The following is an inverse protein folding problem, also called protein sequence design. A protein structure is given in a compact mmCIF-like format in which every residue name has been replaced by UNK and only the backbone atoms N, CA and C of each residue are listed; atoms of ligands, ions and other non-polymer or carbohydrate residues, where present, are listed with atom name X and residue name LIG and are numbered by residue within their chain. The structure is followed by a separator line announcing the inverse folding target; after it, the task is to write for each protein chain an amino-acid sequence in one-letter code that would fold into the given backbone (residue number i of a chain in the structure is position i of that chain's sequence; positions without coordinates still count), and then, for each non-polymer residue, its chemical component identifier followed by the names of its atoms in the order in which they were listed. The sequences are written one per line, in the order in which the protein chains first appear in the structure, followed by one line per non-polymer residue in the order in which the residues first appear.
data_IF_179705562811
#
_entry.id   IF_179705562811
#
_cell.length_a   1.000
_cell.length_b   1.000
_cell.length_c   1.000
_cell.angle_alpha   90.00
_cell.angle_beta   90.00
_cell.angle_gamma   90.00
#
_symmetry.space_group_name_H-M   'P 1'
#
loop_
_entity.id
_entity.type
_entity.pdbx_description
1 polymer ?
#
# COMPACT_ATOMS: atom_id res chain seq x y z
N UNK A 1 -19.78 18.97 7.32
CA UNK A 1 -19.36 19.94 6.36
C UNK A 1 -18.72 21.12 6.45
N UNK A 2 -19.79 21.99 7.09
CA UNK A 2 -19.49 24.00 7.59
C UNK A 2 -17.99 23.99 8.13
N UNK A 3 -17.65 23.10 9.22
CA UNK A 3 -16.59 23.45 9.56
C UNK A 3 -15.21 22.95 8.80
N UNK A 4 -15.19 22.02 7.29
CA UNK A 4 -14.71 21.76 6.58
C UNK A 4 -13.73 22.71 5.77
N UNK A 5 -15.48 23.16 5.14
CA UNK A 5 -15.23 24.27 4.45
C UNK A 5 -15.18 25.69 4.95
N UNK A 6 -14.99 25.62 6.44
CA UNK A 6 -14.59 27.28 6.41
C UNK A 6 -12.80 27.15 6.43
N UNK A 7 -12.14 25.67 7.16
CA UNK A 7 -10.97 25.97 7.31
C UNK A 7 -10.56 25.82 5.52
N UNK A 8 -11.34 25.14 4.84
CA UNK A 8 -11.04 25.57 3.16
C UNK A 8 -11.10 27.41 2.98
N UNK A 9 -11.78 28.03 3.29
CA UNK A 9 -12.00 29.13 3.57
C UNK A 9 -11.02 29.99 4.07
N UNK A 10 -10.50 29.40 5.10
CA UNK A 10 -9.52 30.29 5.63
C UNK A 10 -7.93 30.37 5.13
N UNK A 11 -7.79 28.83 4.46
CA UNK A 11 -6.83 28.57 3.40
C UNK A 11 -6.70 29.66 2.30
N UNK A 12 -7.54 29.48 1.87
CA UNK A 12 -7.92 30.01 0.62
C UNK A 12 -7.62 31.97 1.26
N UNK A 13 -8.13 32.46 1.97
CA UNK A 13 -7.44 33.41 2.17
C UNK A 13 -6.26 34.15 2.73
N UNK A 14 -5.69 33.00 3.45
CA UNK A 14 -4.45 33.01 3.53
C UNK A 14 -3.33 32.99 2.20
N UNK A 15 -3.98 31.72 1.53
CA UNK A 15 -3.48 31.90 0.04
C UNK A 15 -3.45 33.49 -0.97
N UNK A 16 -4.68 33.82 -0.69
CA UNK A 16 -4.84 34.81 -1.66
C UNK A 16 -3.49 36.32 -0.89
N UNK A 17 -3.61 36.49 0.74
CA UNK A 17 -3.24 37.36 0.98
C UNK A 17 -1.32 37.33 1.04
N UNK A 18 -1.35 36.10 1.26
CA UNK A 18 0.12 35.43 0.75
C UNK A 18 0.54 36.42 -0.65
N UNK A 19 -0.14 36.10 -1.62
CA UNK A 19 -0.23 36.10 -2.96
C UNK A 19 0.39 37.55 -3.70
N UNK A 20 -0.52 38.46 -2.53
CA UNK A 20 -0.42 40.06 -2.54
C UNK A 20 0.80 41.06 -1.80
N UNK A 21 1.81 39.50 -1.10
CA UNK A 21 2.66 40.12 -0.14
C UNK A 21 1.97 40.51 1.18
N UNK A 22 1.19 39.99 1.50
CA UNK A 22 0.70 40.58 2.73
C UNK A 22 1.35 39.29 4.33
N UNK A 23 2.20 40.02 5.16
CA UNK A 23 2.91 39.20 5.91
C UNK A 23 2.16 37.82 6.14
N UNK A 24 2.05 37.16 6.97
CA UNK A 24 2.46 35.79 7.75
C UNK A 24 0.97 36.33 9.09
N UNK A 25 2.40 37.08 10.03
CA UNK A 25 1.73 37.94 11.06
C UNK A 25 0.78 38.61 11.39
N UNK A 26 0.34 39.21 9.96
CA UNK A 26 -0.57 40.55 9.92
C UNK A 26 -2.23 39.45 9.26
N UNK A 27 -1.86 38.46 9.08
CA UNK A 27 -3.14 37.72 8.62
C UNK A 27 -3.58 37.02 9.57
N UNK A 28 -2.63 36.18 10.50
CA UNK A 28 -2.24 35.63 11.43
C UNK A 28 -3.69 36.34 13.08
N UNK A 29 -3.06 37.74 12.88
CA UNK A 29 -3.30 38.72 14.08
C UNK A 29 -5.46 38.91 13.50
N UNK A 30 -5.42 39.00 12.13
CA UNK A 30 -7.05 39.34 11.69
C UNK A 30 -7.95 38.40 12.00
N UNK A 31 -7.87 36.74 11.25
CA UNK A 31 -7.81 35.78 11.61
C UNK A 31 -8.22 35.54 13.67
N UNK A 32 -6.91 35.71 14.17
CA UNK A 32 -7.03 35.57 15.19
C UNK A 32 -8.10 36.40 15.88
N UNK A 33 -8.16 37.75 15.99
CA UNK A 33 -9.18 38.28 16.22
C UNK A 33 -10.61 38.36 16.01
N UNK A 34 -10.89 37.37 14.64
CA UNK A 34 -12.46 37.02 14.59
C UNK A 34 -12.66 35.92 15.00
N UNK A 35 -11.43 34.82 15.12
CA UNK A 35 -11.76 34.09 15.83
C UNK A 35 -11.94 33.55 18.00
N UNK A 36 -10.90 34.76 18.44
CA UNK A 36 -10.81 34.98 19.61
C UNK A 36 -9.88 34.05 20.16
N UNK A 37 -8.83 33.87 19.51
CA UNK A 37 -7.58 32.77 19.39
C UNK A 37 -6.41 33.32 19.42
N UNK A 38 -5.38 32.80 20.32
CA UNK A 38 -3.71 33.46 20.21
C UNK A 38 -3.23 32.88 18.60
N UNK A 39 -2.73 34.50 18.24
CA UNK A 39 -2.09 34.77 17.24
C UNK A 39 -0.88 33.36 16.66
N UNK A 40 -0.15 33.33 17.25
CA UNK A 40 0.61 31.98 17.44
C UNK A 40 0.46 30.87 17.18
N UNK A 41 -0.57 30.41 17.12
CA UNK A 41 -1.65 29.26 17.15
C UNK A 41 -1.99 28.99 15.12
N UNK A 42 -2.62 30.13 15.08
CA UNK A 42 -2.96 30.76 13.99
C UNK A 42 -1.59 31.00 12.84
N UNK A 43 -0.97 31.91 13.15
CA UNK A 43 0.07 31.67 12.04
C UNK A 43 0.90 30.59 12.33
N UNK A 44 1.00 29.54 13.32
CA UNK A 44 1.74 28.32 13.23
C UNK A 44 0.82 27.15 11.57
N UNK A 45 -0.40 27.68 12.02
CA UNK A 45 -1.78 26.72 11.19
C UNK A 45 -1.71 27.43 9.22
N UNK A 46 -1.22 28.35 9.47
CA UNK A 46 -1.15 29.38 7.75
C UNK A 46 -0.29 29.02 7.63
N UNK A 47 1.32 29.16 8.59
CA UNK A 47 2.61 28.53 7.82
C UNK A 47 2.69 28.28 6.45
N UNK A 48 2.47 26.87 6.71
CA UNK A 48 2.24 25.86 5.60
C UNK A 48 1.51 26.54 3.77
N UNK A 49 0.71 27.36 4.13
CA UNK A 49 0.04 27.83 3.15
C UNK A 49 0.53 28.84 2.56
N UNK A 50 1.28 29.59 3.52
CA UNK A 50 2.83 30.39 2.70
C UNK A 50 3.67 29.89 2.38
N UNK A 51 3.93 29.28 2.57
CA UNK A 51 5.51 28.29 1.74
C UNK A 51 4.75 27.47 0.71
N UNK A 52 3.79 26.84 0.47
CA UNK A 52 3.11 26.33 -0.50
C UNK A 52 3.12 27.56 -1.36
N UNK A 53 2.31 29.10 -1.32
CA UNK A 53 2.42 30.00 -2.28
C UNK A 53 3.96 30.41 -2.80
N UNK A 54 4.61 30.73 -1.70
CA UNK A 54 6.27 30.63 -2.47
C UNK A 54 6.51 29.46 -3.50
N UNK A 55 6.14 28.40 -3.10
CA UNK A 55 6.99 27.67 -3.63
C UNK A 55 5.81 27.15 -5.52
N UNK A 56 4.95 28.48 -5.68
CA UNK A 56 4.15 28.26 -6.85
C UNK A 56 3.13 26.96 -6.64
N UNK A 57 2.89 26.50 -5.65
CA UNK A 57 1.95 25.44 -5.53
C UNK A 57 0.64 25.72 -5.41
N UNK A 58 -0.12 25.32 -6.11
CA UNK A 58 -1.83 25.69 -6.27
C UNK A 58 -2.47 25.08 -4.45
N UNK A 59 -3.20 25.81 -3.77
CA UNK A 59 -3.26 25.87 -2.68
C UNK A 59 -4.67 25.09 -2.55
N UNK A 60 -4.86 24.09 -1.86
CA UNK A 60 -6.55 23.39 -1.80
C UNK A 60 -7.10 24.33 -0.81
N UNK A 61 -8.88 24.62 -0.96
CA UNK A 61 -9.42 25.62 -0.34
C UNK A 61 -10.98 24.81 -0.39
N UNK A 62 -11.96 25.52 0.15
CA UNK A 62 -13.40 25.35 -0.65
C UNK A 62 -14.34 25.57 -1.82
N UNK A 63 -13.00 25.97 -2.59
CA UNK A 63 -13.49 26.27 -4.45
C UNK A 63 -12.56 25.30 -4.93
N UNK A 64 -11.44 24.78 -4.36
CA UNK A 64 -10.07 24.05 -5.14
C UNK A 64 -10.44 22.82 -4.73
N UNK A 65 -10.06 21.61 -5.07
CA UNK A 65 -9.77 20.58 -4.62
C UNK A 65 -8.17 20.44 -5.74
N UNK A 66 -6.98 19.65 -4.93
CA UNK A 66 -5.87 19.40 -5.54
C UNK A 66 -5.37 18.22 -5.52
N UNK A 67 -5.22 17.48 -6.46
CA UNK A 67 -5.27 16.32 -6.64
C UNK A 67 -3.50 15.79 -6.85
N UNK A 68 -2.96 15.86 -5.64
CA UNK A 68 -1.57 15.47 -5.46
C UNK A 68 -0.67 13.93 -5.71
N UNK A 69 0.64 13.56 -6.16
CA UNK A 69 1.15 12.57 -6.43
C UNK A 69 2.53 12.69 -5.81
N UNK A 70 2.53 11.68 -4.96
CA UNK A 70 3.35 11.82 -3.71
C UNK A 70 3.70 10.56 -3.20
N UNK A 71 5.20 10.33 -4.16
CA UNK A 71 5.79 8.89 -3.53
C UNK A 71 4.91 7.32 -3.69
N UNK A 72 3.62 7.25 -5.04
CA UNK A 72 3.10 5.90 -5.46
C UNK A 72 1.91 6.06 -4.30
N UNK A 73 1.59 7.31 -3.70
CA UNK A 73 0.42 7.80 -3.22
C UNK A 73 -0.43 9.15 -3.90
N UNK A 74 -1.68 8.77 -4.41
CA UNK A 74 -2.43 10.16 -4.58
C UNK A 74 -3.51 10.50 -3.56
N UNK A 75 -3.59 12.02 -3.16
CA UNK A 75 -3.63 12.65 -2.31
C UNK A 75 -4.57 13.63 -3.06
N UNK A 76 -5.68 13.24 -2.48
CA UNK A 76 -7.10 14.58 -2.81
C UNK A 76 -7.11 15.24 -1.89
N UNK A 77 -6.78 16.59 -1.73
CA UNK A 77 -6.94 17.79 -0.64
C UNK A 77 -8.23 18.01 -0.68
N UNK A 78 -9.26 18.15 0.09
CA UNK A 78 -10.58 18.04 0.36
C UNK A 78 -11.34 18.12 1.43
N UNK A 79 -11.73 19.44 1.25
CA UNK A 79 -12.37 20.21 2.62
C UNK A 79 -13.58 20.16 2.80
N UNK A 80 -14.21 18.79 2.55
CA UNK A 80 -15.58 18.33 2.91
C UNK A 80 -15.81 17.74 3.95
N UNK A 81 -14.78 17.06 5.34
CA UNK A 81 -15.49 16.36 6.20
C UNK A 81 -15.12 15.11 6.06
N UNK A 82 -15.23 14.66 7.24
CA UNK A 82 -14.52 13.14 7.12
C UNK A 82 -15.76 11.95 6.22
N UNK A 83 -17.16 12.06 6.71
CA UNK A 83 -17.92 11.98 6.30
C UNK A 83 -18.59 11.86 4.88
N UNK A 84 -18.10 13.08 3.97
CA UNK A 84 -17.99 13.26 2.83
C UNK A 84 -17.39 12.80 2.03
N UNK A 85 -15.95 13.08 2.89
CA UNK A 85 -14.81 13.02 1.84
C UNK A 85 -14.71 10.86 2.11
N UNK A 86 -15.39 10.05 2.92
CA UNK A 86 -15.83 8.73 2.59
C UNK A 86 -16.66 8.51 2.21
N UNK A 87 -17.67 9.00 1.46
CA UNK A 87 -18.41 8.54 0.37
C UNK A 87 -17.42 8.83 -0.87
N UNK A 88 -17.26 10.30 -1.04
CA UNK A 88 -16.00 10.39 -2.36
C UNK A 88 -14.97 9.00 -2.24
N UNK A 89 -13.98 8.88 -1.50
CA UNK A 89 -13.00 7.62 -1.33
C UNK A 89 -13.64 6.42 -1.61
N UNK A 90 -15.10 5.97 -1.32
CA UNK A 90 -15.33 5.25 -1.90
C UNK A 90 -16.09 4.98 -3.10
N UNK A 91 -16.54 5.80 -3.48
CA UNK A 91 -16.36 5.71 -5.73
C UNK A 91 -15.49 5.47 -5.83
N UNK A 92 -14.08 6.50 -5.62
CA UNK A 92 -13.28 6.70 -6.08
C UNK A 92 -12.61 5.23 -6.21
N UNK A 93 -12.89 4.28 -5.03
CA UNK A 93 -11.94 3.37 -4.90
C UNK A 93 -12.55 1.92 -5.75
N UNK A 94 -14.06 2.42 -5.95
CA UNK A 94 -14.70 1.38 -6.99
C UNK A 94 -14.69 1.71 -8.32
N UNK A 95 -14.75 2.79 -8.42
CA UNK A 95 -14.46 3.25 -10.11
C UNK A 95 -13.02 2.92 -10.27
N UNK A 96 -11.92 2.84 -9.91
CA UNK A 96 -10.42 2.52 -10.00
C UNK A 96 -10.39 1.09 -9.89
N UNK A 97 -11.17 0.17 -9.39
CA UNK A 97 -11.16 -1.36 -9.03
C UNK A 97 -11.81 -1.41 -10.50
N UNK A 98 -12.99 -0.99 -11.21
CA UNK A 98 -13.79 -1.52 -12.44
C UNK A 98 -13.03 -1.24 -13.28
N UNK A 99 -12.32 0.08 -13.71
CA UNK A 99 -11.43 0.36 -14.60
C UNK A 99 -10.28 -0.12 -15.14
N UNK A 100 -9.48 -0.08 -13.78
CA UNK A 100 -8.34 -0.94 -13.60
C UNK A 100 -7.88 -1.80 -13.33
N UNK A 101 -8.68 -2.74 -12.97
CA UNK A 101 -8.78 -4.09 -12.50
C UNK A 101 -7.87 -4.35 -11.33
N UNK A 102 -7.52 -3.21 -10.72
CA UNK A 102 -6.67 -4.01 -9.77
C UNK A 102 -7.08 -2.94 -8.50
N UNK A 103 -6.60 -3.20 -7.33
CA UNK A 103 -7.11 -2.91 -5.63
C UNK A 103 -7.06 -1.48 -5.54
N UNK A 104 -7.48 -0.75 -5.13
CA UNK A 104 -7.69 0.61 -4.66
C UNK A 104 -7.56 0.82 -3.03
N UNK A 105 -6.96 1.21 -2.46
CA UNK A 105 -6.96 1.05 -1.22
C UNK A 105 -7.23 2.70 -0.64
N UNK A 106 -8.29 3.18 -0.21
CA UNK A 106 -8.57 4.35 0.38
C UNK A 106 -8.48 4.78 1.70
N UNK A 107 -8.40 6.10 2.03
CA UNK A 107 -7.99 6.50 3.54
C UNK A 107 -8.68 8.26 3.79
N UNK A 108 -9.69 8.37 4.38
CA UNK A 108 -10.55 9.47 4.62
C UNK A 108 -9.84 10.11 5.31
N UNK A 109 -9.62 11.32 5.67
CA UNK A 109 -9.65 12.58 6.77
C UNK A 109 -10.81 13.78 6.57
N UNK A 110 -10.63 14.60 7.28
CA UNK A 110 -11.54 16.12 7.47
C UNK A 110 -11.15 16.61 6.14
N UNK A 111 -9.62 16.50 5.39
CA UNK A 111 -9.35 18.04 4.55
C UNK A 111 -8.71 17.03 3.40
N UNK A 112 -8.59 15.65 3.31
CA UNK A 112 -8.22 15.06 2.49
C UNK A 112 -8.55 13.15 2.05
N UNK A 113 -8.21 12.20 1.18
CA UNK A 113 -8.24 11.56 0.78
C UNK A 113 -6.79 10.90 0.06
N UNK A 114 -6.48 10.08 0.45
CA UNK A 114 -5.21 9.05 0.49
C UNK A 114 -5.53 8.12 -0.41
N UNK A 115 -5.13 7.89 -1.58
CA UNK A 115 -5.68 6.42 -2.52
C UNK A 115 -3.99 6.04 -2.71
N UNK A 116 -4.39 4.63 -2.45
CA UNK A 116 -2.57 3.84 -3.14
C UNK A 116 -3.20 2.61 -4.03
N UNK A 117 -2.99 3.03 -5.27
CA UNK A 117 -3.12 2.12 -5.85
C UNK A 117 -1.72 2.08 -7.54
N UNK A 118 -1.85 0.87 -7.37
CA UNK A 118 -0.35 0.71 -8.52
C UNK A 118 -1.19 1.10 -9.88
N UNK A 119 -0.26 2.14 -10.59
CA UNK A 119 -0.88 2.36 -12.25
C UNK A 119 -2.12 3.03 -12.16
N UNK A 120 -2.06 3.85 -11.02
CA UNK A 120 -2.72 5.19 -11.48
C UNK A 120 -2.30 6.56 -10.74
N UNK A 121 -2.39 7.75 -11.92
CA UNK A 121 -1.65 9.14 -11.50
C UNK A 121 -2.76 9.60 -10.98
N UNK A 122 -2.31 10.74 -10.90
CA UNK A 122 -3.42 12.30 -10.04
C UNK A 122 -4.18 12.54 -10.98
N UNK A 123 -3.58 12.59 -12.70
CA UNK A 123 -4.55 12.88 -13.34
C UNK A 123 -5.86 11.75 -13.29
N UNK A 124 -5.39 10.49 -13.43
CA UNK A 124 -6.41 9.86 -13.57
C UNK A 124 -7.59 9.73 -12.32
N UNK A 125 -7.41 10.45 -11.10
CA UNK A 125 -8.03 10.56 -10.22
C UNK A 125 -9.07 12.05 -10.45
N UNK A 126 -8.29 13.26 -11.38
CA UNK A 126 -8.61 14.03 -11.31
C UNK A 126 -10.00 13.92 -12.60
N UNK A 127 -9.92 13.41 -13.17
CA UNK A 127 -10.68 13.13 -14.41
C UNK A 127 -11.58 12.23 -13.71
N UNK A 128 -11.26 11.60 -12.99
CA UNK A 128 -12.65 10.80 -12.26
C UNK A 128 -13.91 11.72 -11.39
N UNK A 129 -13.37 12.62 -10.72
CA UNK A 129 -14.05 13.74 -10.46
C UNK A 129 -14.50 14.64 -11.11
N UNK A 130 -14.00 14.96 -11.89
CA UNK A 130 -14.73 15.98 -13.47
C UNK A 130 -15.39 15.43 -13.68
N UNK A 131 -15.60 14.26 -14.35
CA UNK A 131 -16.38 14.07 -15.43
C UNK A 131 -17.63 13.28 -14.53
N UNK A 132 -17.82 12.82 -13.55
CA UNK A 132 -18.65 12.41 -12.73
C UNK A 132 -20.03 13.46 -12.79
N UNK A 133 -21.17 12.45 -13.60
CA UNK A 133 -22.99 13.23 -13.15
C UNK A 133 -23.40 12.52 -11.42
N UNK A 134 -24.00 13.47 -10.78
CA UNK A 134 -24.89 13.08 -10.04
C UNK A 134 -25.40 11.81 -9.74
N UNK A 135 -26.22 11.37 -10.73
CA UNK A 135 -26.43 9.67 -11.13
C UNK A 135 -25.55 8.69 -10.98
N UNK A 136 -24.37 8.83 -11.82
CA UNK A 136 -23.63 7.70 -12.08
C UNK A 136 -22.51 7.53 -10.65
N UNK A 137 -22.63 8.97 -9.80
CA UNK A 137 -22.11 9.05 -8.51
C UNK A 137 -22.56 8.29 -7.36
N UNK A 138 -23.99 8.20 -7.15
CA UNK A 138 -25.29 7.51 -6.90
C UNK A 138 -24.88 6.31 -7.10
N UNK A 139 -25.13 5.70 -8.24
CA UNK A 139 -24.96 4.32 -8.81
C UNK A 139 -24.03 3.89 -8.73
N UNK A 140 -22.87 4.06 -8.58
CA UNK A 140 -21.52 3.82 -8.32
C UNK A 140 -21.13 3.54 -6.71
N UNK A 141 -21.79 4.53 -5.83
CA UNK A 141 -21.51 4.60 -4.43
C UNK A 141 -22.36 3.61 -3.71
N UNK A 142 -23.21 3.30 -4.34
CA UNK A 142 -24.83 2.35 -4.23
C UNK A 142 -23.85 0.78 -3.86
N UNK A 143 -23.28 0.58 -5.40
CA UNK A 143 -22.78 -0.77 -6.04
C UNK A 143 -21.79 -1.02 -4.88
N UNK A 144 -20.35 0.35 -4.56
CA UNK A 144 -19.33 0.09 -3.48
C UNK A 144 -20.07 -0.59 -1.70
N UNK A 145 -20.98 0.27 -1.79
CA UNK A 145 -21.50 0.02 -0.62
C UNK A 145 -22.11 -1.43 -0.60
N UNK A 146 -23.00 -1.93 -1.11
CA UNK A 146 -23.68 -3.21 -1.54
C UNK A 146 -22.40 -4.80 -1.21
N UNK A 147 -21.05 -3.79 -1.60
CA UNK A 147 -20.08 -4.81 -2.00
C UNK A 147 -19.11 -5.05 -0.73
N UNK A 148 -19.78 -4.07 -0.03
CA UNK A 148 -18.66 -3.53 1.28
C UNK A 148 -18.71 -4.56 3.00
N UNK A 149 -17.74 -4.12 3.38
CA UNK A 149 -17.81 -5.18 4.79
C UNK A 149 -18.58 -4.28 5.78
N UNK A 150 -18.89 -2.92 5.73
CA UNK A 150 -19.60 -2.03 6.56
C UNK A 150 -20.91 -2.25 6.05
N UNK A 151 -21.37 -2.54 5.00
CA UNK A 151 -23.29 -2.94 4.68
C UNK A 151 -23.20 -4.49 5.63
N UNK A 152 -22.21 -5.42 5.37
CA UNK A 152 -22.44 -6.85 5.54
C UNK A 152 -22.49 -6.81 7.38
N UNK A 153 -21.85 -5.95 8.03
CA UNK A 153 -21.74 -5.47 9.39
C UNK A 153 -23.19 -5.11 9.64
N UNK A 154 -23.61 -4.20 9.18
CA UNK A 154 -24.83 -3.14 9.34
C UNK A 154 -26.28 -3.86 8.84
N UNK A 155 -26.18 -4.92 7.98
CA UNK A 155 -27.71 -5.83 8.12
C UNK A 155 -27.95 -6.80 8.79
N UNK A 156 -26.09 -6.71 9.44
CA UNK A 156 -26.37 -8.03 10.58
C UNK A 156 -27.04 -7.35 11.80
N UNK A 157 -27.12 -5.94 12.19
CA UNK A 157 -27.51 -5.06 13.08
C UNK A 157 -28.92 -5.25 12.18
N UNK A 158 -29.34 -4.66 11.80
CA UNK A 158 -30.72 -4.35 11.07
C UNK A 158 -31.31 -5.45 11.27
N UNK A 159 -30.67 -6.48 10.46
CA UNK A 159 -31.67 -8.15 10.48
C UNK A 159 -31.99 -8.83 11.86
N UNK A 160 -30.75 -8.07 12.88
CA UNK A 160 -31.52 -8.28 14.28
C UNK A 160 -32.51 -7.52 15.62
N UNK A 161 -31.92 -6.17 15.12
CA UNK A 161 -32.85 -5.20 15.23
C UNK A 161 -34.50 -4.93 14.58
N UNK A 162 -34.72 -6.15 13.45
CA UNK A 162 -35.86 -6.40 12.64
C UNK A 162 -36.49 -7.86 13.17
N UNK A 163 -35.85 -8.37 14.31
CA UNK A 163 -36.29 -10.31 14.42
C UNK A 163 -36.20 -10.85 13.50
N UNK A 164 -35.32 -10.77 12.17
CA UNK A 164 -35.08 -11.86 11.26
C UNK A 164 -33.56 -12.56 11.72
N UNK A 165 -33.01 -12.61 12.69
CA UNK A 165 -31.71 -13.42 13.54
C UNK A 165 -32.06 -13.02 14.99
N UNK A 166 -32.18 -14.11 15.37
CA UNK A 166 -32.64 -14.40 16.62
C UNK A 166 -31.46 -13.93 18.17
N UNK A 167 -31.58 -13.31 19.07
CA UNK A 167 -30.48 -12.83 19.75
C UNK A 167 -29.68 -14.34 20.11
N UNK A 168 -27.87 -13.76 20.31
CA UNK A 168 -27.16 -14.55 20.82
C UNK A 168 -26.45 -15.39 19.42
N UNK A 169 -27.50 -15.26 18.32
CA UNK A 169 -26.89 -16.25 17.04
C UNK A 169 -25.65 -16.06 16.52
N UNK A 170 -25.11 -16.78 16.88
CA UNK A 170 -23.39 -16.15 16.07
C UNK A 170 -23.50 -16.87 14.28
N UNK A 171 -23.41 -15.94 13.62
CA UNK A 171 -23.46 -15.91 11.79
C UNK A 171 -21.73 -16.04 11.44
N UNK A 172 -21.52 -16.99 10.46
CA UNK A 172 -20.13 -17.18 10.07
C UNK A 172 -19.89 -16.50 8.73
N UNK A 173 -18.86 -15.83 8.21
CA UNK A 173 -18.62 -15.14 6.39
C UNK A 173 -20.06 -15.36 5.65
N UNK A 174 -19.97 -17.16 5.72
CA UNK A 174 -21.08 -17.44 4.23
C UNK A 174 -21.83 -17.55 5.05
N UNK A 175 -22.23 -17.44 6.02
CA UNK A 175 -24.14 -16.80 6.64
C UNK A 175 -24.60 -15.75 6.32
N UNK A 176 -23.59 -14.74 6.15
CA UNK A 176 -24.16 -13.20 6.11
C UNK A 176 -23.76 -13.62 5.00
N UNK A 177 -23.09 -13.64 3.95
CA UNK A 177 -22.95 -13.74 2.32
C UNK A 177 -24.78 -14.58 2.02
N UNK A 178 -24.95 -15.42 2.85
CA UNK A 178 -26.52 -15.82 2.23
C UNK A 178 -26.99 -15.15 2.66
N UNK A 179 -27.57 -13.98 3.81
CA UNK A 179 -27.79 -13.71 4.54
C UNK A 179 -28.66 -12.02 3.34
N UNK A 180 -27.31 -11.68 2.62
CA UNK A 180 -27.46 -10.68 2.13
C UNK A 180 -27.87 -11.10 0.67
N UNK A 181 -27.64 -12.15 -0.20
CA UNK A 181 -28.60 -12.56 -0.99
C UNK A 181 -30.53 -12.85 -0.78
N UNK A 182 -30.17 -13.47 0.57
CA UNK A 182 -31.58 -13.32 0.84
C UNK A 182 -32.51 -12.47 0.94
N UNK A 183 -32.30 -11.42 1.78
CA UNK A 183 -32.38 -9.83 2.30
C UNK A 183 -32.78 -8.80 0.90
N UNK A 184 -31.92 -9.29 0.02
CA UNK A 184 -31.88 -8.20 -1.15
C UNK A 184 -33.30 -7.36 -1.71
N UNK A 185 -33.70 -6.24 -1.35
CA UNK A 185 -34.70 -5.68 -1.96
C UNK A 185 -35.95 -5.45 -0.44
N UNK A 186 -35.27 -6.28 0.44
CA UNK A 186 -36.39 -6.38 1.73
C UNK A 186 -35.86 -4.86 2.81
N UNK A 187 -37.05 -4.39 3.39
CA UNK A 187 -36.87 -3.67 4.40
C UNK A 187 -35.65 -3.68 5.01
N UNK A 188 -35.45 -4.60 5.40
CA UNK A 188 -33.84 -4.57 6.52
C UNK A 188 -32.95 -4.34 5.64
N UNK A 189 -32.53 -5.03 4.40
CA UNK A 189 -31.80 -4.43 3.84
C UNK A 189 -31.52 -2.91 3.04
N UNK A 190 -32.64 -2.42 2.37
CA UNK A 190 -32.83 -0.90 2.15
C UNK A 190 -32.31 0.03 3.50
N UNK A 191 -32.85 -0.58 4.72
CA UNK A 191 -32.57 0.26 5.71
C UNK A 191 -30.69 0.00 5.90
N UNK A 192 -30.24 -1.20 5.99
CA UNK A 192 -28.81 -1.04 6.46
C UNK A 192 -28.29 -0.38 5.50
N UNK A 193 -28.78 -0.29 3.94
CA UNK A 193 -27.59 0.53 3.25
C UNK A 193 -28.02 2.21 3.47
N UNK A 194 -29.43 2.30 3.43
CA UNK A 194 -29.89 3.76 3.93
C UNK A 194 -29.03 3.98 5.42
N UNK A 195 -28.60 3.61 6.47
CA UNK A 195 -27.58 3.74 7.38
C UNK A 195 -26.15 4.03 6.91
N UNK A 196 -25.48 3.10 5.94
CA UNK A 196 -24.50 2.98 5.54
C UNK A 196 -24.34 4.22 4.83
N UNK A 197 -25.23 4.81 3.66
CA UNK A 197 -24.86 5.82 2.62
C UNK A 197 -25.05 7.34 3.92
N UNK A 198 -25.68 7.23 4.88
CA UNK A 198 -26.57 8.67 5.26
C UNK A 198 -25.93 8.72 6.75
N UNK A 199 -25.68 7.48 7.50
CA UNK A 199 -25.07 7.57 9.01
C UNK A 199 -23.36 7.59 8.88
N UNK A 200 -23.45 6.52 8.78
CA UNK A 200 -21.82 6.31 8.51
C UNK A 200 -20.77 7.49 6.90
N UNK A 201 -21.73 7.47 6.12
CA UNK A 201 -21.42 8.26 4.96
C UNK A 201 -22.50 9.79 4.72
N UNK A 202 -21.89 10.69 4.12
CA UNK A 202 -22.84 11.74 4.39
C UNK A 202 -22.72 12.19 2.08
N UNK A 203 -23.83 11.24 2.11
CA UNK A 203 -23.89 10.63 0.77
C UNK A 203 -24.25 12.24 -0.02
N UNK A 204 -25.72 12.56 0.32
CA UNK A 204 -25.83 14.27 0.26
C UNK A 204 -25.19 14.93 -0.01
N UNK A 205 -24.35 15.16 1.24
CA UNK A 205 -23.27 16.50 1.08
C UNK A 205 -22.09 16.05 -0.13
N UNK A 206 -21.90 14.60 -0.59
CA UNK A 206 -20.90 14.07 -1.82
C UNK A 206 -21.68 14.39 -3.07
N UNK A 207 -23.17 14.60 -3.26
CA UNK A 207 -23.86 14.72 -4.45
C UNK A 207 -23.71 15.99 -4.44
N UNK A 208 -23.99 17.03 -3.48
CA UNK A 208 -23.32 18.46 -3.68
C UNK A 208 -22.09 18.59 -4.09
N UNK A 209 -21.29 18.43 -3.69
CA UNK A 209 -19.78 18.65 -4.36
C UNK A 209 -19.60 17.83 -5.57
N UNK A 210 -20.50 16.91 -6.60
CA UNK A 210 -20.22 16.46 -7.64
C UNK A 210 -21.53 17.30 -8.26
N UNK A 211 -22.48 18.19 -7.93
CA UNK A 211 -22.88 18.96 -8.53
C UNK A 211 -21.80 20.51 -8.67
N UNK A 212 -21.43 20.81 -7.70
CA UNK A 212 -20.42 21.95 -7.64
C UNK A 212 -19.16 21.51 -8.72
N UNK A 213 -18.68 20.64 -8.74
CA UNK A 213 -17.85 20.56 -9.44
C UNK A 213 -18.15 20.66 -11.20
N UNK A 214 -19.61 19.90 -11.54
CA UNK A 214 -20.28 20.12 -13.02
C UNK A 214 -20.67 21.64 -13.52
N UNK A 215 -21.30 22.24 -12.24
CA UNK A 215 -21.20 23.61 -12.39
C UNK A 215 -19.88 24.49 -12.70
N UNK A 216 -18.95 24.14 -12.30
CA UNK A 216 -17.52 24.98 -12.33
C UNK A 216 -17.30 25.28 -10.98
N UNK A 217 -17.79 25.56 -10.46
CA UNK A 217 -18.08 26.22 -8.76
C UNK A 217 -16.80 25.43 -8.05
N UNK A 218 -16.28 24.54 -7.78
CA UNK A 218 -15.45 23.94 -7.99
C UNK A 218 -14.54 23.21 -8.90
N UNK A 219 -13.37 23.76 -8.94
CA UNK A 219 -12.29 23.02 -9.86
C UNK A 219 -11.39 21.70 -9.06
N UNK A 220 -11.40 21.60 -9.90
CA UNK A 220 -9.60 20.06 -9.87
C UNK A 220 -8.55 20.95 -10.41
N UNK A 221 -7.44 20.20 -9.58
CA UNK A 221 -5.98 20.76 -10.35
C UNK A 221 -5.03 19.47 -9.83
N UNK A 222 -4.08 19.12 -10.59
CA UNK A 222 -2.94 18.13 -10.19
C UNK A 222 -1.55 18.85 -10.08
N UNK A 223 -0.86 18.50 -8.99
CA UNK A 223 0.32 18.95 -8.45
C UNK A 223 1.01 17.78 -8.04
N UNK A 224 2.50 18.17 -8.33
CA UNK A 224 3.36 16.52 -7.99
C UNK A 224 3.84 17.37 -6.52
N UNK A 225 4.01 16.36 -5.85
CA UNK A 225 4.50 16.13 -4.30
C UNK A 225 5.33 16.06 -3.73
N UNK A 226 6.04 15.23 -2.05
CA UNK A 226 4.64 15.75 -1.36
C UNK A 226 4.86 17.13 -1.06
N UNK A 227 3.78 18.06 -1.24
CA UNK A 227 3.30 19.73 -0.74
C UNK A 227 3.80 19.47 0.90
N UNK A 228 3.98 20.90 1.17
CA UNK A 228 4.01 21.12 2.84
C UNK A 228 2.77 20.54 3.82
N UNK A 229 1.82 20.78 2.45
CA UNK A 229 0.66 20.42 3.54
C UNK A 229 0.36 18.53 3.71
N UNK A 230 1.04 17.98 2.66
CA UNK A 230 1.29 16.35 2.39
C UNK A 230 2.29 16.18 3.68
N UNK A 231 3.58 16.91 3.73
CA UNK A 231 4.38 16.67 4.71
C UNK A 231 3.95 16.76 5.99
N UNK A 232 3.38 17.86 6.23
CA UNK A 232 2.95 18.05 7.50
C UNK A 232 1.62 16.92 8.28
N UNK A 233 0.89 16.87 7.18
CA UNK A 233 -0.08 15.73 7.62
C UNK A 233 0.65 14.55 7.84
N UNK A 234 2.03 13.85 7.30
CA UNK A 234 2.63 13.07 7.57
C UNK A 234 3.19 12.75 8.93
N UNK A 235 4.34 14.58 9.00
CA UNK A 235 4.63 14.58 10.26
C UNK A 235 4.00 14.85 11.94
N UNK A 236 2.49 14.95 11.81
CA UNK A 236 1.47 15.09 12.67
C UNK A 236 1.18 13.31 13.39
N UNK A 237 1.30 12.63 12.26
CA UNK A 237 1.19 11.16 12.30
C UNK A 237 2.44 10.55 13.37
N UNK A 238 3.55 11.34 13.53
CA UNK A 238 4.83 11.06 13.95
C UNK A 238 4.51 11.67 15.47
N UNK A 239 3.83 12.78 15.73
CA UNK A 239 4.12 13.45 17.00
C UNK A 239 3.13 12.73 18.18
N UNK A 240 1.93 11.46 17.53
CA UNK A 240 1.15 11.05 18.73
C UNK A 240 1.47 9.92 18.81
N UNK A 241 2.50 9.13 18.03
CA UNK A 241 2.92 7.91 18.29
C UNK A 241 4.40 7.60 18.84
N UNK A 242 4.57 6.95 19.67
CA UNK A 242 5.65 5.61 19.99
C UNK A 242 6.05 5.23 19.06
N UNK A 243 7.72 5.10 19.20
CA UNK A 243 8.39 4.39 17.94
C UNK A 243 8.18 3.05 17.89
N UNK A 244 6.90 2.76 17.00
CA UNK A 244 6.94 1.23 16.23
C UNK A 244 6.55 1.04 15.00
N UNK A 245 6.97 0.66 14.46
CA UNK A 245 7.26 0.18 13.06
C UNK A 245 7.65 0.89 11.72
N UNK A 246 8.32 0.06 10.93
CA UNK A 246 9.01 0.85 9.96
C UNK A 246 7.12 0.22 8.60
N UNK A 247 7.25 1.35 7.97
CA UNK A 247 5.82 1.83 7.04
C UNK A 247 5.70 0.02 6.19
N UNK A 248 4.02 0.24 6.45
CA UNK A 248 2.97 -1.35 6.30
C UNK A 248 3.62 -1.91 4.57
N UNK A 249 3.97 -0.96 3.81
CA UNK A 249 4.64 -1.62 2.51
C UNK A 249 5.79 -2.63 2.83
N UNK A 250 6.70 -1.94 3.39
CA UNK A 250 8.13 -3.14 3.35
C UNK A 250 7.85 -4.17 4.57
N UNK A 251 7.13 -4.01 5.35
CA UNK A 251 6.59 -5.38 6.16
C UNK A 251 6.02 -6.34 4.88
N UNK A 252 4.74 -5.67 4.02
CA UNK A 252 4.26 -6.35 3.80
C UNK A 252 4.48 -7.20 2.03
N UNK A 253 5.87 -6.44 1.70
CA UNK A 253 6.93 -7.11 0.59
C UNK A 253 7.98 -7.88 1.33
N UNK A 254 8.20 -8.00 3.04
CA UNK A 254 9.35 -8.68 3.02
C UNK A 254 8.34 -9.70 3.42
N UNK A 255 7.26 -9.70 3.90
CA UNK A 255 6.12 -11.15 4.45
C UNK A 255 6.17 -11.67 2.54
N UNK A 256 5.51 -11.37 1.86
CA UNK A 256 5.53 -11.41 0.81
C UNK A 256 6.77 -12.27 -0.28
N UNK A 257 8.12 -11.55 0.15
CA UNK A 257 9.52 -12.72 0.17
C UNK A 257 9.63 -13.47 0.78
N UNK A 258 9.56 -13.11 2.26
CA UNK A 258 9.30 -14.72 2.73
C UNK A 258 8.30 -15.92 2.08
N UNK A 259 7.50 -15.25 2.07
CA UNK A 259 6.42 -16.72 1.59
C UNK A 259 7.16 -17.31 0.33
N UNK A 260 7.47 -16.31 -1.07
CA UNK A 260 7.96 -17.01 -1.83
C UNK A 260 8.95 -17.80 -2.06
N UNK A 261 9.80 -17.51 -1.16
CA UNK A 261 11.05 -17.74 -0.97
C UNK A 261 10.96 -19.23 -0.34
N UNK A 262 10.01 -19.69 0.98
CA UNK A 262 9.70 -20.60 1.99
C UNK A 262 8.94 -21.48 0.60
N UNK A 263 8.39 -20.85 -0.19
CA UNK A 263 7.49 -21.79 -1.62
C UNK A 263 7.88 -22.90 -2.68
N UNK A 264 9.24 -22.01 -2.43
CA UNK A 264 10.43 -22.19 -3.68
C UNK A 264 11.12 -24.13 -3.35
N UNK A 265 11.61 -24.47 -4.56
CA UNK A 265 12.34 -25.67 -4.00
C UNK A 265 13.80 -25.86 -4.27
N UNK A 266 14.26 -26.63 -3.74
CA UNK A 266 15.87 -26.75 -4.21
C UNK A 266 16.14 -28.02 -4.49
N UNK A 267 16.73 -28.16 -5.95
CA UNK A 267 17.41 -29.56 -6.00
C UNK A 267 18.61 -29.61 -4.84
N UNK A 268 19.00 -30.47 -4.94
CA UNK A 268 20.49 -31.48 -4.00
C UNK A 268 21.09 -32.55 -4.45
N UNK A 269 22.03 -32.84 -4.73
CA UNK A 269 23.06 -33.73 -4.65
C UNK A 269 23.85 -34.33 -3.54
N UNK A 270 23.78 -35.38 -3.59
CA UNK A 270 25.09 -36.07 -2.18
C UNK A 270 26.35 -36.63 -3.10
N UNK A 271 27.61 -35.60 -2.55
CA UNK A 271 28.84 -36.12 -3.61
C UNK A 271 29.41 -37.39 -2.86
N UNK A 272 28.56 -38.67 -1.82
CA UNK A 272 29.08 -39.65 -1.68
C UNK A 272 28.27 -40.74 -2.13
N UNK A 273 27.17 -40.72 -1.84
CA UNK A 273 25.93 -41.75 -2.25
C UNK A 273 25.43 -41.37 -3.74
N UNK A 274 25.89 -40.08 -4.03
CA UNK A 274 25.29 -39.75 -5.24
C UNK A 274 23.36 -39.12 -6.03
N UNK A 275 23.20 -39.62 -4.47
CA UNK A 275 21.38 -39.59 -4.93
C UNK A 275 21.04 -37.92 -5.16
N UNK A 276 20.21 -37.49 -5.70
CA UNK A 276 19.39 -36.36 -6.03
C UNK A 276 18.37 -36.43 -5.65
N UNK A 277 17.57 -35.48 -5.00
CA UNK A 277 16.14 -35.58 -4.24
C UNK A 277 15.97 -33.33 -4.38
N UNK A 278 14.97 -33.24 -4.57
CA UNK A 278 14.20 -31.95 -4.22
C UNK A 278 13.92 -31.52 -2.63
N UNK A 279 13.99 -30.78 -1.60
CA UNK A 279 13.60 -29.97 -0.28
C UNK A 279 12.68 -28.78 -0.58
N UNK A 280 11.11 -28.52 -0.15
CA UNK A 280 11.00 -26.98 -0.12
C UNK A 280 12.16 -26.58 0.49
N UNK A 281 12.22 -25.38 0.78
CA UNK A 281 13.17 -23.81 1.36
C UNK A 281 12.60 -24.25 2.81
N UNK A 282 11.04 -24.16 2.93
CA UNK A 282 10.48 -24.48 4.41
C UNK A 282 11.11 -25.53 5.01
N UNK A 283 11.45 -26.79 4.83
CA UNK A 283 11.88 -27.50 5.31
C UNK A 283 13.27 -27.92 5.84
N UNK A 284 13.89 -27.09 5.27
CA UNK A 284 15.49 -26.47 5.80
C UNK A 284 16.06 -26.06 7.02
N UNK A 285 16.88 -26.94 7.75
CA UNK A 285 17.11 -26.79 8.92
C UNK A 285 19.12 -26.77 9.19
N UNK A 286 19.55 -26.66 10.62
CA UNK A 286 21.10 -26.41 10.21
C UNK A 286 21.17 -28.01 10.52
N UNK A 287 20.64 -29.12 10.59
CA UNK A 287 20.60 -30.55 10.56
C UNK A 287 20.20 -31.26 9.34
N UNK A 288 20.23 -30.54 7.99
CA UNK A 288 19.77 -31.00 6.66
C UNK A 288 21.53 -31.84 6.16
N UNK A 289 20.97 -33.02 6.08
CA UNK A 289 21.49 -33.90 5.46
C UNK A 289 21.04 -34.88 4.48
N UNK A 290 21.60 -35.71 3.49
CA UNK A 290 21.13 -36.94 2.47
C UNK A 290 20.26 -37.42 3.29
N UNK A 291 19.08 -37.76 3.08
CA UNK A 291 18.32 -38.69 3.59
C UNK A 291 18.23 -39.99 3.73
N UNK A 292 19.62 -40.32 2.26
CA UNK A 292 19.90 -41.42 2.04
C UNK A 292 21.07 -41.72 2.60
N UNK A 293 22.01 -41.30 2.58
CA UNK A 293 23.14 -42.23 3.64
C UNK A 293 23.54 -40.90 4.65
N UNK A 294 23.15 -39.87 5.05
CA UNK A 294 23.46 -39.06 6.18
C UNK A 294 24.57 -37.93 5.85
N UNK A 295 25.14 -38.04 4.73
CA UNK A 295 26.34 -36.96 4.56
C UNK A 295 25.54 -35.80 4.24
N UNK A 296 26.76 -34.75 5.00
CA UNK A 296 26.59 -33.30 4.46
C UNK A 296 27.49 -32.56 3.57
N UNK A 297 28.17 -33.63 2.58
CA UNK A 297 28.80 -32.98 1.25
C UNK A 297 27.95 -32.90 0.64
N UNK A 298 26.86 -31.66 0.25
CA UNK A 298 25.77 -31.76 -0.49
C UNK A 298 25.97 -30.04 -1.68
N UNK A 299 25.80 -30.42 -3.08
CA UNK A 299 25.89 -29.46 -3.39
C UNK A 299 24.73 -29.28 -3.86
N UNK A 300 23.97 -28.03 -4.19
CA UNK A 300 22.95 -27.10 -4.20
C UNK A 300 22.64 -26.15 -5.35
N UNK A 301 21.25 -26.21 -5.95
CA UNK A 301 20.88 -25.05 -6.74
C UNK A 301 19.80 -25.12 -6.86
N UNK A 302 19.06 -23.56 -7.27
CA UNK A 302 17.83 -23.65 -8.04
C UNK A 302 17.35 -24.04 -9.49
N UNK A 303 17.46 -25.27 -9.62
CA UNK A 303 16.97 -25.92 -10.79
C UNK A 303 15.98 -26.94 -10.44
N UNK A 304 15.71 -27.55 -11.73
CA UNK A 304 14.60 -28.97 -11.57
C UNK A 304 15.52 -30.23 -11.33
N UNK A 305 14.98 -30.89 -10.36
CA UNK A 305 15.62 -32.70 -9.95
C UNK A 305 16.38 -32.98 -11.24
N UNK A 306 15.84 -33.05 -12.47
CA UNK A 306 16.24 -33.65 -13.53
C UNK A 306 17.89 -32.98 -14.55
N UNK A 307 17.59 -31.44 -13.78
CA UNK A 307 18.49 -30.82 -14.19
C UNK A 307 19.52 -31.34 -13.49
N UNK A 308 19.35 -31.17 -12.13
CA UNK A 308 20.67 -31.13 -10.98
C UNK A 308 21.23 -32.71 -10.65
N UNK A 309 20.39 -33.64 -11.54
CA UNK A 309 20.87 -35.03 -12.27
C UNK A 309 22.02 -35.46 -13.22
N UNK A 310 21.52 -34.34 -14.05
CA UNK A 310 22.42 -34.61 -15.61
C UNK A 310 23.76 -33.75 -15.23
N UNK A 311 24.04 -32.91 -14.02
CA UNK A 311 24.44 -31.58 -13.45
C UNK A 311 25.35 -32.70 -12.88
N UNK A 312 25.27 -33.43 -11.52
CA UNK A 312 25.86 -34.48 -10.84
C UNK A 312 26.60 -35.33 -11.55
N UNK A 313 25.79 -35.79 -12.52
CA UNK A 313 26.80 -36.85 -13.66
C UNK A 313 27.66 -36.59 -13.66
N UNK A 314 27.63 -35.86 -14.65
CA UNK A 314 28.69 -35.43 -15.22
C UNK A 314 29.91 -34.20 -14.13
N UNK A 315 29.63 -33.52 -13.44
CA UNK A 315 30.21 -33.54 -12.48
C UNK A 315 31.42 -34.29 -11.44
N UNK A 316 30.45 -34.81 -10.97
CA UNK A 316 30.89 -35.94 -10.35
C UNK A 316 32.19 -36.74 -11.28
N UNK A 317 31.92 -37.38 -12.10
CA UNK A 317 32.50 -38.55 -13.37
C UNK A 317 33.83 -37.59 -13.37
N UNK A 318 33.82 -36.02 -14.28
CA UNK A 318 34.76 -35.50 -14.78
C UNK A 318 35.38 -34.72 -14.58
N UNK A 319 34.83 -33.99 -13.68
CA UNK A 319 35.28 -33.07 -12.55
C UNK A 319 35.74 -31.89 -13.36
N UNK A 320 34.97 -31.79 -14.82
CA UNK A 320 35.05 -30.16 -15.68
C UNK A 320 33.87 -30.50 -16.57
N UNK A 321 33.28 -29.38 -17.04
CA UNK A 321 32.72 -29.13 -17.70
C UNK A 321 31.41 -27.78 -17.20
N UNK A 322 30.76 -27.52 -18.08
CA UNK A 322 29.35 -26.17 -17.73
C UNK A 322 29.17 -26.56 -16.61
N UNK A 323 28.88 -25.45 -15.96
CA UNK A 323 28.27 -25.85 -14.39
C UNK A 323 28.99 -26.15 -13.45
N UNK A 324 29.75 -27.08 -13.64
CA UNK A 324 30.68 -27.92 -12.69
C UNK A 324 31.15 -26.83 -11.66
N UNK A 325 31.64 -25.67 -12.16
CA UNK A 325 32.21 -24.77 -11.20
C UNK A 325 31.37 -24.52 -9.92
N UNK A 326 30.24 -24.25 -10.47
CA UNK A 326 28.95 -23.25 -9.82
C UNK A 326 28.54 -25.00 -8.60
N UNK A 327 28.59 -25.79 -9.34
CA UNK A 327 28.20 -27.41 -8.14
C UNK A 327 29.16 -27.55 -7.30
N UNK A 328 30.34 -27.72 -7.55
CA UNK A 328 31.77 -27.42 -6.79
C UNK A 328 31.68 -26.08 -5.32
N UNK A 329 31.91 -25.33 -5.90
CA UNK A 329 31.37 -24.07 -5.33
C UNK A 329 30.34 -24.01 -4.24
N UNK A 330 28.92 -24.67 -4.67
CA UNK A 330 28.04 -24.83 -3.91
C UNK A 330 27.98 -26.19 -2.59
N UNK A 331 28.86 -27.00 -3.30
CA UNK A 331 29.57 -28.04 -2.39
C UNK A 331 30.07 -27.16 -0.98
N UNK A 332 30.90 -26.37 -1.46
CA UNK A 332 32.08 -25.70 -0.32
C UNK A 332 31.06 -24.75 0.52
N UNK A 333 30.20 -23.70 -0.03
CA UNK A 333 29.28 -23.17 0.39
C UNK A 333 28.37 -23.60 1.48
N UNK A 334 27.45 -24.42 1.07
CA UNK A 334 26.74 -25.26 2.22
C UNK A 334 27.83 -25.88 2.96
N UNK A 335 29.13 -26.61 2.92
CA UNK A 335 29.62 -27.26 3.71
C UNK A 335 30.25 -25.51 4.84
N UNK A 336 30.62 -24.89 4.60
CA UNK A 336 30.89 -23.16 5.35
C UNK A 336 29.51 -23.09 6.07
N UNK A 337 28.62 -22.93 5.63
CA UNK A 337 27.77 -21.71 5.66
C UNK A 337 26.09 -22.90 5.59
N UNK A 338 25.76 -23.81 5.28
CA UNK A 338 24.95 -24.49 5.72
C UNK A 338 23.56 -24.01 4.97
N UNK A 339 22.45 -24.33 5.64
CA UNK A 339 21.32 -24.06 5.56
C UNK A 339 21.13 -22.13 4.54
N UNK A 340 21.86 -21.56 5.36
CA UNK A 340 22.30 -20.21 5.09
C UNK A 340 22.71 -19.94 3.55
N UNK A 341 23.15 -20.49 3.11
CA UNK A 341 23.65 -20.32 1.85
C UNK A 341 22.57 -21.07 0.70
N UNK A 342 22.09 -21.74 0.80
CA UNK A 342 20.59 -22.48 0.07
C UNK A 342 19.77 -21.25 -0.17
N UNK A 343 19.13 -20.35 1.71
CA UNK A 343 18.31 -18.94 1.51
C UNK A 343 18.61 -18.55 0.49
N UNK A 344 20.34 -17.94 0.38
CA UNK A 344 20.73 -16.67 -0.15
C UNK A 344 20.88 -17.25 -1.90
N UNK A 345 21.13 -18.86 -2.45
CA UNK A 345 20.57 -19.01 -3.51
C UNK A 345 19.36 -18.93 -4.31
N UNK A 346 18.45 -19.52 -3.17
CA UNK A 346 17.22 -19.20 -3.58
C UNK A 346 16.09 -17.72 -3.36
N UNK A 347 17.04 -17.01 -2.96
CA UNK A 347 17.02 -15.18 -3.27
C UNK A 347 17.40 -14.77 -4.19
N UNK A 348 18.15 -15.85 -5.19
CA UNK A 348 18.75 -15.39 -6.58
C UNK A 348 19.84 -14.64 -6.91
N UNK A 349 20.95 -14.76 -5.24
CA UNK A 349 22.08 -14.32 -5.57
C UNK A 349 23.06 -15.42 -6.42
N UNK A 350 24.08 -15.04 -7.01
CA UNK A 350 25.02 -15.88 -7.42
C UNK A 350 25.85 -17.05 -6.04
N UNK A 351 26.75 -17.73 -6.57
CA UNK A 351 27.35 -18.35 -5.68
C UNK A 351 28.82 -17.56 -5.19
N UNK A 352 28.95 -16.66 -6.50
CA UNK A 352 30.08 -15.55 -5.70
C UNK A 352 29.90 -14.23 -5.02
N UNK A 353 28.52 -14.25 -5.34
CA UNK A 353 27.78 -13.27 -4.17
C UNK A 353 27.21 -13.50 -2.90
N UNK A 354 27.18 -15.18 -2.57
CA UNK A 354 26.95 -15.69 -1.46
C UNK A 354 28.07 -15.70 -0.48
N UNK A 355 29.16 -16.12 -1.12
CA UNK A 355 30.45 -15.95 -0.17
C UNK A 355 30.98 -14.73 0.09
N UNK A 356 30.36 -13.68 -0.30
CA UNK A 356 30.80 -12.48 0.35
C UNK A 356 29.46 -11.83 0.97
N UNK A 357 28.46 -12.11 0.52
CA UNK A 357 27.19 -11.40 1.67
C UNK A 357 27.17 -12.04 3.12
N UNK A 358 27.58 -13.75 3.11
CA UNK A 358 27.50 -14.38 4.44
C UNK A 358 28.96 -13.72 5.52
N UNK A 359 29.83 -14.17 4.43
CA UNK A 359 31.45 -13.76 5.35
C UNK A 359 30.83 -12.72 6.77
N UNK A 360 30.29 -11.72 6.60
CA UNK A 360 30.10 -10.96 7.78
C UNK A 360 28.92 -10.73 8.64
N UNK A 361 28.13 -11.75 8.27
CA UNK A 361 26.64 -12.04 8.85
C UNK A 361 26.71 -13.24 9.84
N UNK A 362 26.36 -13.27 11.21
CA UNK A 362 26.62 -13.71 12.31
C UNK A 362 25.17 -13.68 13.10
N UNK A 363 23.90 -13.07 12.37
CA UNK A 363 22.54 -13.72 13.10
C UNK A 363 21.89 -15.08 12.50
N UNK A 364 20.45 -14.90 13.43
CA UNK A 364 19.71 -16.39 12.77
C UNK A 364 19.13 -15.88 11.70
N UNK A 365 18.19 -16.84 11.58
CA UNK A 365 17.51 -17.36 10.13
C UNK A 365 16.80 -15.56 10.01
N UNK A 366 15.81 -15.50 10.72
CA UNK A 366 15.03 -14.07 10.32
C UNK A 366 16.24 -13.05 10.32
N UNK A 367 17.07 -13.13 10.75
CA UNK A 367 18.29 -11.84 10.64
C UNK A 367 18.67 -11.83 8.71
N UNK A 368 19.05 -12.91 8.49
CA UNK A 368 19.53 -13.62 7.62
C UNK A 368 18.32 -13.07 6.10
N UNK A 369 16.85 -13.40 6.56
CA UNK A 369 16.14 -13.37 5.74
C UNK A 369 16.08 -12.10 5.25
N UNK A 370 16.24 -10.97 6.00
CA UNK A 370 15.89 -9.29 6.27
C UNK A 370 17.14 -8.71 5.09
N UNK A 371 18.42 -9.56 5.47
CA UNK A 371 19.20 -9.10 4.76
C UNK A 371 19.57 -8.91 3.48
N UNK A 372 18.90 -10.50 2.99
CA UNK A 372 19.02 -10.90 1.56
C UNK A 372 17.73 -9.92 0.79
N UNK A 373 16.45 -9.86 1.63
CA UNK A 373 15.23 -8.87 1.11
C UNK A 373 16.11 -7.25 0.86
N UNK A 374 17.15 -6.92 1.63
CA UNK A 374 17.51 -5.44 1.97
C UNK A 374 18.58 -5.65 0.13
N UNK A 375 18.80 -6.57 0.18
CA UNK A 375 20.14 -6.34 -0.63
C UNK A 375 19.45 -6.90 -2.50
N UNK A 376 18.53 -7.57 -2.16
CA UNK A 376 17.54 -7.32 -3.56
C UNK A 376 17.20 -6.47 -4.28
N UNK A 377 16.53 -5.48 -3.18
CA UNK A 377 16.03 -4.86 -3.44
C UNK A 377 16.99 -3.44 -3.51
N UNK A 378 18.24 -3.21 -3.23
CA UNK A 378 19.18 -2.60 -3.89
C UNK A 378 19.21 -3.05 -5.52
N UNK A 379 19.68 -4.06 -5.57
CA UNK A 379 19.98 -4.19 -6.71
C UNK A 379 19.40 -4.23 -7.56
N UNK A 380 17.44 -4.52 -7.84
CA UNK A 380 16.20 -3.70 -8.62
C UNK A 380 16.18 -2.46 -8.98
N UNK A 381 16.97 -1.45 -8.11
CA UNK A 381 17.06 -0.04 -7.52
C UNK A 381 17.87 0.47 -8.47
N UNK A 382 19.39 -0.58 -8.64
CA UNK A 382 20.13 -0.18 -9.79
C UNK A 382 20.38 -0.92 -11.14
N UNK A 383 19.33 -1.82 -11.40
CA UNK A 383 18.85 -2.22 -12.42
C UNK A 383 17.93 -1.16 -12.98
N UNK A 384 16.96 -0.67 -12.02
CA UNK A 384 16.04 0.18 -13.26
C UNK A 384 16.69 1.71 -12.76
N UNK A 385 18.03 1.86 -12.58
CA UNK A 385 18.67 3.36 -12.87
C UNK A 385 19.46 2.94 -13.52
N UNK A 386 19.96 1.73 -14.13
CA UNK A 386 20.77 2.00 -15.68
C UNK A 386 19.60 1.74 -16.91
N UNK A 387 18.32 0.99 -16.54
CA UNK A 387 17.71 1.00 -17.83
C UNK A 387 17.00 2.23 -18.26
N UNK A 388 16.94 3.12 -17.25
CA UNK A 388 16.88 5.12 -17.20
C UNK A 388 17.86 5.28 -18.10
N UNK A 389 19.26 4.88 -17.75
CA UNK A 389 20.37 5.99 -18.91
C UNK A 389 20.87 6.04 -20.03
N UNK A 390 19.97 4.66 -20.96
CA UNK A 390 20.76 4.68 -22.28
C UNK A 390 19.98 5.79 -22.90
N UNK A 391 21.42 6.80 -23.69
CA UNK A 391 20.56 7.81 -24.16
C UNK A 391 20.07 6.89 -25.49
N UNK A 392 19.30 7.60 -26.29
CA UNK A 392 18.88 8.00 -27.58
C UNK A 392 19.63 7.54 -28.59
#
# INVERSE_FOLDING_TARGET
LEVAQEVGRLRGLAAEEARKGTPLLEVARRVAEVYGVDVRVVEKALRVIYEMVEKGQPVPSDRLVVVEEAGGLVVVHAHFGNKVNRALGKYLSYRIAKIFGVPAYVSEKPYRIVIRCEGVEAEDIASLLAEVTEEEFLKHVRAAVEESRAFRWRLQQVARRMGVIAPGTRLTRGDVDRLVAALKGSPAYLEALKEVMYRDMDVEGALEVVSRLRRGELRVTVTEGPSPLTLESVRSLREGLEPALPERRDLVSYVLFKVRLMQSFVSFCCTECRAVFELPVAELDTGTSCPYCGSRRLAFDNIPESEMAVRAERCLKVKKGRGCRNFWNSVELFQKYREKAVFARAAGFSFREIGKLLSGHRGGRDSLLRLLWIKRREELREHFRKIGSTPS
#
